data_IF_669507719438
#
_entry.id   IF_669507719438
#
_cell.length_a   1.000
_cell.length_b   1.000
_cell.length_c   1.000
_cell.angle_alpha   90.00
_cell.angle_beta   90.00
_cell.angle_gamma   90.00
#
_symmetry.space_group_name_H-M   'P 1'
#
loop_
_entity.id
_entity.type
_entity.pdbx_description
1 polymer ?
#
# COMPACT_ATOMS: atom_id res chain seq x y z
N UNK A 1 -25.47 0.34 9.64
CA UNK A 1 -24.27 -0.53 8.46
C UNK A 1 -23.35 0.66 8.04
N UNK A 2 -22.32 0.24 8.50
CA UNK A 2 -20.94 1.39 8.96
C UNK A 2 -19.92 0.76 9.06
N UNK A 3 -18.77 0.83 8.55
CA UNK A 3 -17.43 0.40 7.83
C UNK A 3 -17.04 -1.02 7.81
N UNK A 4 -17.39 -1.77 6.59
CA UNK A 4 -16.38 -2.78 6.24
C UNK A 4 -15.95 -2.70 4.93
N UNK A 5 -16.27 -1.78 4.14
CA UNK A 5 -15.66 -1.94 2.96
C UNK A 5 -13.95 -1.97 2.41
N UNK A 6 -13.26 -1.34 3.21
CA UNK A 6 -11.86 -1.73 3.44
C UNK A 6 -11.70 -3.15 4.09
N UNK A 7 -12.51 -3.70 4.90
CA UNK A 7 -12.42 -5.56 5.12
C UNK A 7 -12.74 -5.99 4.26
N UNK A 8 -13.34 -6.32 3.40
CA UNK A 8 -14.33 -7.24 2.30
C UNK A 8 -13.29 -6.86 1.15
N UNK A 9 -12.63 -5.71 0.99
CA UNK A 9 -11.05 -5.63 -0.27
C UNK A 9 -10.46 -7.03 -0.62
N UNK A 10 -10.54 -7.19 -1.38
CA UNK A 10 -9.57 -8.11 -2.33
C UNK A 10 -8.05 -7.52 -2.32
N UNK A 11 -7.25 -7.58 -1.41
CA UNK A 11 -5.98 -6.45 -1.57
C UNK A 11 -5.24 -7.73 -2.67
N UNK A 12 -5.53 -8.73 -3.27
CA UNK A 12 -4.86 -9.42 -4.05
C UNK A 12 -5.28 -8.87 -5.66
N UNK A 13 -6.41 -8.32 -5.82
CA UNK A 13 -6.83 -8.42 -6.68
C UNK A 13 -6.17 -6.38 -6.95
N UNK A 14 -7.07 -6.11 -5.91
CA UNK A 14 -6.49 -4.73 -5.46
C UNK A 14 -4.89 -3.87 -6.15
N UNK A 15 -3.77 -5.50 -5.66
CA UNK A 15 -2.40 -5.43 -6.03
C UNK A 15 -2.42 -5.06 -7.20
N UNK A 16 -2.98 -6.08 -8.40
CA UNK A 16 -2.55 -6.40 -9.79
C UNK A 16 -3.61 -5.35 -10.43
N UNK A 17 -4.68 -4.47 -9.85
CA UNK A 17 -5.46 -3.23 -10.70
C UNK A 17 -4.45 -2.43 -10.54
N UNK A 18 -3.90 -1.99 -9.42
CA UNK A 18 -2.97 -0.81 -9.10
C UNK A 18 -1.74 -1.34 -10.58
N UNK A 19 -1.11 -2.15 -9.96
CA UNK A 19 -0.08 -2.55 -11.51
C UNK A 19 -0.43 -2.19 -12.53
N UNK A 20 -1.79 -2.85 -12.96
CA UNK A 20 -2.14 -2.75 -14.34
C UNK A 20 -2.48 -1.26 -15.05
N UNK A 21 -2.88 -0.40 -13.92
CA UNK A 21 -3.61 1.17 -13.75
C UNK A 21 -2.19 1.71 -14.06
N UNK A 22 -1.12 1.59 -13.30
CA UNK A 22 0.59 2.30 -13.19
C UNK A 22 0.71 1.88 -14.88
N UNK A 23 0.75 0.20 -15.14
CA UNK A 23 1.21 0.19 -16.72
C UNK A 23 0.66 0.81 -17.34
N UNK A 24 -0.25 0.83 -17.91
CA UNK A 24 -1.55 1.02 -18.76
C UNK A 24 -1.38 2.96 -19.57
N UNK A 25 -1.09 3.65 -18.49
CA UNK A 25 -0.79 4.88 -18.46
C UNK A 25 0.43 5.88 -19.25
N UNK A 26 1.04 5.54 -20.43
CA UNK A 26 1.65 6.75 -20.97
C UNK A 26 1.14 7.77 -21.54
N UNK A 27 0.77 8.87 -20.78
CA UNK A 27 0.35 10.23 -21.03
C UNK A 27 -1.21 10.88 -21.06
N UNK A 28 -2.25 10.21 -19.94
CA UNK A 28 -3.07 10.45 -19.44
C UNK A 28 -3.35 11.13 -18.31
N UNK A 29 -4.45 12.51 -18.00
CA UNK A 29 -4.95 13.41 -17.30
C UNK A 29 -5.27 12.63 -16.01
N UNK A 30 -5.17 11.15 -16.20
CA UNK A 30 -5.93 10.56 -15.02
C UNK A 30 -4.97 10.14 -13.73
N UNK A 31 -5.67 10.55 -12.28
CA UNK A 31 -4.70 10.32 -11.62
C UNK A 31 -4.23 8.67 -11.08
N UNK A 32 -3.11 8.65 -11.37
CA UNK A 32 -2.17 7.32 -11.03
C UNK A 32 -1.73 6.93 -9.50
N UNK A 33 -1.71 5.93 -9.15
CA UNK A 33 -0.78 5.09 -8.15
C UNK A 33 0.67 5.35 -8.04
N UNK A 34 0.79 5.76 -7.25
CA UNK A 34 2.43 5.61 -7.02
C UNK A 34 3.26 4.56 -7.00
N UNK A 35 3.84 4.01 -7.66
CA UNK A 35 4.60 2.39 -7.84
C UNK A 35 6.13 2.83 -7.31
N UNK A 36 6.41 2.37 -6.41
CA UNK A 36 7.90 2.06 -5.88
C UNK A 36 9.05 0.77 -6.01
N UNK A 37 9.87 0.73 -6.13
CA UNK A 37 11.11 -0.25 -5.97
C UNK A 37 11.40 -0.17 -4.48
N UNK A 38 10.99 -1.20 -3.60
CA UNK A 38 11.68 -1.54 -2.26
C UNK A 38 12.97 -2.33 -2.37
N UNK A 39 14.08 -2.08 -2.13
CA UNK A 39 15.36 -2.99 -1.71
C UNK A 39 14.95 -4.12 -0.51
N UNK A 40 14.40 -3.57 0.30
CA UNK A 40 13.88 -4.87 1.39
C UNK A 40 12.92 -4.28 1.94
N UNK A 41 11.83 -5.53 3.27
CA UNK A 41 10.62 -5.15 3.61
C UNK A 41 11.06 -4.69 5.58
N UNK A 42 12.32 -3.92 5.29
CA UNK A 42 11.92 -3.34 6.68
C UNK A 42 11.30 -2.31 7.49
N UNK A 43 11.56 -1.87 8.60
CA UNK A 43 10.90 -0.66 9.21
C UNK A 43 11.39 0.30 8.48
N UNK A 44 12.87 0.95 7.87
CA UNK A 44 13.56 2.14 7.47
C UNK A 44 13.41 2.41 5.77
N UNK A 45 12.41 1.24 5.49
CA UNK A 45 12.68 0.69 3.99
C UNK A 45 10.61 1.83 3.57
N UNK A 46 9.93 0.95 4.78
CA UNK A 46 8.64 1.28 5.05
C UNK A 46 8.13 2.73 5.07
N UNK A 47 9.59 3.50 6.18
CA UNK A 47 9.30 4.75 6.60
C UNK A 47 9.54 5.71 5.89
N UNK A 48 10.49 5.32 4.76
CA UNK A 48 10.97 5.83 3.72
C UNK A 48 10.16 5.52 2.41
N UNK A 49 8.83 4.70 2.23
CA UNK A 49 7.79 4.88 1.68
C UNK A 49 6.81 5.45 2.09
N UNK A 50 6.46 5.81 3.49
CA UNK A 50 5.45 6.74 4.35
C UNK A 50 6.04 8.18 4.32
N UNK A 51 7.20 8.54 4.37
CA UNK A 51 7.05 10.16 3.94
C UNK A 51 7.09 10.63 2.43
N UNK A 52 7.60 10.17 1.96
CA UNK A 52 7.30 9.99 0.67
C UNK A 52 5.75 10.12 0.18
N UNK A 53 5.06 9.23 0.53
CA UNK A 53 3.56 9.04 0.49
C UNK A 53 2.68 10.36 1.12
N UNK A 54 3.28 10.43 2.31
CA UNK A 54 2.60 12.16 2.88
C UNK A 54 3.26 13.00 2.23
N UNK A 55 4.43 13.33 1.60
CA UNK A 55 4.92 14.30 0.78
C UNK A 55 3.99 14.64 -0.58
N UNK A 56 3.78 13.19 -1.35
CA UNK A 56 3.20 12.94 -2.33
C UNK A 56 1.61 13.41 -2.83
N UNK A 57 1.24 13.14 -1.44
CA UNK A 57 -0.19 12.75 -0.63
C UNK A 57 -0.73 14.59 -0.24
N UNK A 58 -1.31 15.57 -0.78
CA UNK A 58 -2.26 16.85 -1.12
C UNK A 58 -2.79 17.22 0.57
N UNK A 59 -3.10 15.59 1.35
CA UNK A 59 -3.56 15.75 2.60
C UNK A 59 -2.94 14.51 3.55
N UNK A 60 -3.02 14.43 4.89
CA UNK A 60 -2.77 13.81 5.72
C UNK A 60 -4.26 12.63 6.22
N UNK A 61 -4.21 11.97 4.68
CA UNK A 61 -4.69 10.32 5.17
C UNK A 61 -4.26 9.57 5.90
N UNK A 62 -5.80 9.14 6.48
CA UNK A 62 -5.18 8.15 7.61
C UNK A 62 -4.71 6.81 6.85
N UNK A 63 -3.36 6.44 6.31
CA UNK A 63 -2.67 5.86 5.52
C UNK A 63 -2.56 4.31 6.38
N UNK A 64 -2.79 3.29 5.73
CA UNK A 64 -3.10 1.70 6.33
C UNK A 64 -1.97 0.98 5.13
N UNK A 65 -0.70 0.53 6.20
CA UNK A 65 -0.10 -0.45 5.33
C UNK A 65 -0.75 -2.23 5.20
N UNK A 66 -0.66 -2.03 4.08
CA UNK A 66 -1.18 -3.37 3.71
C UNK A 66 -0.09 -4.28 3.43
N UNK A 67 0.56 -5.19 3.82
CA UNK A 67 1.73 -6.30 3.51
C UNK A 67 1.31 -7.93 3.84
N UNK A 68 2.11 -8.73 3.19
CA UNK A 68 1.51 -9.94 3.17
C UNK A 68 2.22 -10.38 4.59
N UNK A 69 1.81 -11.62 4.61
CA UNK A 69 2.22 -12.28 5.45
C UNK A 69 3.86 -12.65 6.08
N UNK A 70 4.30 -13.11 4.58
CA UNK A 70 5.91 -13.24 4.47
C UNK A 70 6.57 -12.15 4.44
N UNK A 71 6.30 -11.02 5.03
CA UNK A 71 6.76 -9.98 5.29
C UNK A 71 7.06 -9.56 6.40
N UNK A 72 6.18 -9.86 7.25
CA UNK A 72 6.23 -9.64 8.53
C UNK A 72 7.28 -10.94 9.61
N UNK A 73 7.25 -12.06 8.90
CA UNK A 73 8.19 -13.36 9.57
C UNK A 73 9.88 -12.99 9.37
N UNK A 74 9.65 -12.03 8.58
CA UNK A 74 11.13 -11.17 8.04
C UNK A 74 12.29 -11.09 8.99
N UNK A 75 11.40 -10.02 9.76
CA UNK A 75 12.44 -9.74 11.29
C UNK A 75 11.42 -8.85 12.54
N UNK A 76 10.05 -8.54 12.19
CA UNK A 76 9.70 -7.48 12.58
C UNK A 76 8.51 -8.15 12.68
N UNK A 77 7.48 -7.90 14.06
CA UNK A 77 6.44 -7.93 14.24
C UNK A 77 4.81 -6.96 13.99
N UNK A 78 4.43 -7.18 13.70
CA UNK A 78 3.45 -6.13 12.92
C UNK A 78 2.63 -5.15 13.94
N UNK A 79 2.55 -4.76 14.78
CA UNK A 79 3.08 -4.19 16.69
C UNK A 79 4.33 -3.62 16.23
N UNK A 80 5.54 -3.68 15.93
CA UNK A 80 6.68 -3.40 16.04
C UNK A 80 6.74 -2.30 15.16
N UNK A 81 6.19 -2.68 13.76
CA UNK A 81 6.17 -1.79 12.59
C UNK A 81 5.06 -0.56 12.77
N UNK A 82 4.02 -0.88 13.71
CA UNK A 82 3.32 0.17 13.47
C UNK A 82 3.40 1.43 15.01
N UNK A 83 4.43 0.87 16.05
CA UNK A 83 5.21 1.46 16.74
C UNK A 83 6.05 2.41 16.40
N UNK A 84 7.00 1.82 14.91
CA UNK A 84 7.59 2.29 14.02
C UNK A 84 7.55 3.39 13.42
N UNK A 85 6.43 3.13 12.74
CA UNK A 85 5.94 3.79 11.40
C UNK A 85 4.40 4.71 11.98
N UNK A 86 4.04 4.53 13.12
CA UNK A 86 3.25 5.10 13.88
C UNK A 86 1.83 5.39 12.76
N UNK A 87 1.30 4.11 12.34
CA UNK A 87 0.40 4.24 11.39
C UNK A 87 0.15 2.36 11.78
N UNK A 88 -1.12 2.18 10.93
CA UNK A 88 -1.24 1.04 11.13
C UNK A 88 -1.23 0.09 9.97
N UNK A 89 -0.97 -1.01 10.51
CA UNK A 89 -0.40 -2.05 9.83
C UNK A 89 -1.74 -2.94 9.61
N UNK A 90 -1.79 -3.77 8.40
CA UNK A 90 -2.66 -4.99 8.07
C UNK A 90 -1.25 -5.99 7.25
N UNK A 91 -2.07 -7.54 7.69
CA UNK A 91 -1.27 -8.63 7.15
C UNK A 91 -2.61 -8.49 6.65
N UNK A 92 -2.15 -9.36 5.20
CA UNK A 92 -3.05 -10.14 4.23
C UNK A 92 -2.26 -11.49 3.36
N UNK A 93 -2.99 -12.32 3.54
CA UNK A 93 -2.55 -13.59 2.90
C UNK A 93 -2.27 -13.76 1.81
N UNK A 94 -3.36 -13.57 0.96
CA UNK A 94 -3.70 -13.27 -0.05
C UNK A 94 -2.75 -12.12 -0.86
N UNK A 95 -1.77 -11.37 -0.64
CA UNK A 95 -1.08 -10.26 -1.07
C UNK A 95 0.25 -10.77 -1.67
N UNK A 96 0.37 -10.54 -2.65
CA UNK A 96 2.09 -10.98 -3.34
C UNK A 96 2.85 -10.77 -2.17
N UNK A 97 4.08 -11.48 -2.09
CA UNK A 97 5.34 -11.59 -1.18
C UNK A 97 5.86 -10.41 -1.32
N UNK A 98 6.09 -10.05 -2.65
CA UNK A 98 6.98 -8.77 -3.18
C UNK A 98 5.97 -7.50 -3.55
N UNK A 99 4.92 -6.78 -2.51
CA UNK A 99 4.40 -6.24 -2.81
C UNK A 99 3.66 -5.43 -1.67
N UNK A 100 3.82 -4.08 -1.58
CA UNK A 100 2.98 -3.71 0.02
C UNK A 100 2.14 -2.22 -0.67
N UNK A 101 1.02 -2.55 -0.41
CA UNK A 101 0.17 -0.94 -0.39
C UNK A 101 0.43 0.07 0.49
N UNK A 102 0.39 1.16 0.18
CA UNK A 102 0.19 2.03 1.17
C UNK A 102 -0.93 2.91 0.74
N UNK A 103 -1.97 2.90 0.97
CA UNK A 103 -3.63 3.74 0.76
C UNK A 103 -4.04 3.90 2.08
N UNK A 104 -5.14 5.22 1.61
CA UNK A 104 -5.73 5.70 2.94
C UNK A 104 -7.31 4.63 2.84
N UNK A 105 -8.04 4.52 3.70
CA UNK A 105 -9.23 3.51 3.90
C UNK A 105 -10.47 3.74 3.15
N UNK A 106 -10.16 5.57 2.88
CA UNK A 106 -11.33 6.26 1.68
C UNK A 106 -11.03 6.35 0.35
N UNK A 107 -9.91 5.64 0.14
CA UNK A 107 -9.19 6.00 -1.08
C UNK A 107 -9.57 4.53 -2.06
N UNK A 108 -9.99 3.11 -1.67
CA UNK A 108 -10.94 2.27 -1.88
C UNK A 108 -11.69 1.87 -1.60
N UNK A 109 -12.97 0.72 -2.44
CA UNK A 109 -14.34 0.17 -1.88
C UNK A 109 -14.15 -1.08 -2.61
N UNK A 110 -13.56 -1.99 -2.05
CA UNK A 110 -13.59 -2.92 -2.11
C UNK A 110 -12.42 -3.55 -3.15
N UNK A 111 -12.27 -3.61 -4.67
CA UNK A 111 -11.32 -3.82 -4.88
C UNK A 111 -11.56 -2.62 -6.04
N UNK A 112 -12.00 -1.39 -5.60
CA UNK A 112 -12.46 -0.04 -6.79
C UNK A 112 -11.39 0.96 -6.17
N UNK A 113 -10.78 1.69 -7.40
CA UNK A 113 -9.57 2.41 -6.15
C UNK A 113 -10.26 4.22 -7.01
N UNK A 114 -11.05 4.10 -5.54
CA UNK A 114 -11.50 5.58 -5.34
C UNK A 114 -10.58 7.24 -6.02
N UNK A 115 -9.75 6.70 -5.56
CA UNK A 115 -8.91 7.94 -5.27
C UNK A 115 -7.30 7.15 -5.66
N UNK A 116 -7.39 6.57 -6.39
CA UNK A 116 -5.36 6.08 -7.09
C UNK A 116 -4.58 7.54 -6.88
N UNK A 117 -5.06 8.12 -6.82
CA UNK A 117 -3.26 9.56 -6.70
C UNK A 117 -2.88 9.53 -5.19
N UNK A 118 -4.11 9.10 -4.28
CA UNK A 118 -3.44 8.82 -3.05
C UNK A 118 -3.16 7.82 -2.65
N UNK A 119 -2.77 6.65 -3.61
CA UNK A 119 -2.31 5.18 -3.01
C UNK A 119 -0.97 5.15 -3.84
N UNK A 120 -0.41 4.55 -3.00
CA UNK A 120 1.18 4.00 -3.08
C UNK A 120 1.08 2.93 -3.01
N UNK A 121 2.16 2.22 -3.77
CA UNK A 121 2.51 0.62 -3.72
C UNK A 121 4.27 0.67 -3.82
N UNK A 122 4.56 -0.15 -3.25
CA UNK A 122 5.92 -0.61 -2.64
C UNK A 122 5.75 -1.92 -3.38
N UNK A 123 7.17 -2.34 -4.34
CA UNK A 123 7.25 -3.35 -4.78
C UNK A 123 8.96 -3.78 -4.38
N UNK A 124 8.94 -5.15 -3.78
CA UNK A 124 10.00 -5.45 -3.34
C UNK A 124 10.87 -6.47 -4.15
N UNK A 125 11.91 -5.91 -5.16
CA UNK A 125 12.41 -6.71 -6.45
C UNK A 125 13.88 -7.16 -5.88
N UNK A 126 14.06 -8.32 -5.98
CA UNK A 126 15.67 -9.01 -6.01
C UNK A 126 16.18 -8.00 -7.21
N UNK A 127 16.58 -6.92 -6.87
CA UNK A 127 17.55 -6.19 -7.92
C UNK A 127 18.73 -7.29 -8.23
#
# INVERSE_FOLDING_TARGET
MTDSDFDDTDFAELADRVRTQSADAPGSDTERVTIRSLESLDADALSALLEMAETDHDRPAELVFVLPTDATEADSSVAELEDALGHPVRVEESLPNDTVLLLPTDAVDGVELVDPGSITCGVVGTA
#
